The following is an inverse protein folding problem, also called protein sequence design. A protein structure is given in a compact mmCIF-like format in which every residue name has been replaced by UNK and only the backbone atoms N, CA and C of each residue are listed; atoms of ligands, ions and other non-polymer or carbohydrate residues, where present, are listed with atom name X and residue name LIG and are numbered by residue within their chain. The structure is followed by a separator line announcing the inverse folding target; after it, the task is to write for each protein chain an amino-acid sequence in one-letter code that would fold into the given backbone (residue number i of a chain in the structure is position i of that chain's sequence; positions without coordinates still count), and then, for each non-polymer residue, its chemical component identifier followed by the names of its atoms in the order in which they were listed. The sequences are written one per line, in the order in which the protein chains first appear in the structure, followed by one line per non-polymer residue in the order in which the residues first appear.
data_IF_189596742029
#
_entry.id   IF_189596742029
#
_cell.length_a   1.000
_cell.length_b   1.000
_cell.length_c   1.000
_cell.angle_alpha   90.00
_cell.angle_beta   90.00
_cell.angle_gamma   90.00
#
_symmetry.space_group_name_H-M   'P 1'
#
loop_
_entity.id
_entity.type
_entity.pdbx_description
1 polymer ?
#
# COMPACT_ATOMS: atom_id res chain seq x y z
N UNK A 1 -5.42 9.48 2.30
CA UNK A 1 -5.84 9.16 3.13
C UNK A 1 -4.16 9.00 3.93
N UNK A 2 -3.35 8.85 3.39
CA UNK A 2 -2.06 9.61 3.63
C UNK A 2 -0.92 10.39 2.25
N UNK A 3 -0.36 11.02 3.01
CA UNK A 3 0.69 11.64 1.91
C UNK A 3 0.01 12.93 1.32
N UNK A 4 0.13 13.57 0.05
CA UNK A 4 -0.25 14.54 -0.71
C UNK A 4 -0.73 13.89 -2.01
N UNK A 5 -1.85 14.64 -2.63
CA UNK A 5 -2.51 14.06 -3.68
C UNK A 5 -3.61 15.75 -4.28
N UNK A 6 -2.44 16.26 -5.66
CA UNK A 6 -3.65 17.25 -6.32
C UNK A 6 -4.11 18.31 -4.90
N UNK A 7 -2.71 18.51 -4.31
CA UNK A 7 -2.61 20.08 -3.34
C UNK A 7 -3.38 19.24 -2.06
N UNK A 8 -3.86 18.57 -1.85
CA UNK A 8 -4.78 18.13 -0.55
C UNK A 8 -3.37 16.80 0.05
N UNK A 9 -3.27 17.43 1.54
CA UNK A 9 -2.68 16.91 2.21
C UNK A 9 -3.41 16.33 3.47
N UNK A 10 -2.71 15.12 3.62
CA UNK A 10 -3.13 13.96 5.12
C UNK A 10 -2.31 14.51 6.56
N UNK A 11 -3.18 14.97 7.69
CA UNK A 11 -2.48 15.36 8.56
C UNK A 11 -2.03 14.19 9.80
N UNK A 12 -2.01 12.92 8.72
CA UNK A 12 -1.52 11.90 9.66
C UNK A 12 0.29 11.68 9.12
N UNK A 13 1.04 11.64 9.94
CA UNK A 13 2.36 11.56 10.31
C UNK A 13 2.99 10.54 9.47
N UNK A 14 3.03 10.81 8.29
CA UNK A 14 4.27 9.40 7.57
C UNK A 14 5.78 9.78 8.07
N UNK A 15 6.65 8.42 8.37
CA UNK A 15 7.76 8.47 8.50
C UNK A 15 8.80 8.24 7.69
N UNK A 16 9.00 8.09 6.52
CA UNK A 16 9.25 7.85 5.21
C UNK A 16 8.07 8.77 4.18
N UNK A 17 8.57 8.98 2.85
CA UNK A 17 8.03 9.32 1.71
C UNK A 17 6.94 8.52 1.79
N UNK A 18 5.28 8.53 1.22
CA UNK A 18 4.35 7.77 1.42
C UNK A 18 2.71 8.70 1.04
N UNK A 19 2.17 7.81 -0.54
CA UNK A 19 1.36 8.03 -0.61
C UNK A 19 0.15 7.38 -0.86
N UNK A 20 -0.75 6.78 -0.16
CA UNK A 20 -1.85 6.51 0.22
C UNK A 20 -3.38 7.25 0.42
N UNK A 21 -3.62 6.79 -1.42
CA UNK A 21 -5.26 7.38 -1.63
C UNK A 21 -6.19 6.41 -2.11
N UNK A 22 -7.33 7.07 -1.57
CA UNK A 22 -8.66 6.39 -2.20
C UNK A 22 -9.12 7.48 -2.83
N UNK A 23 -9.13 6.85 -4.67
CA UNK A 23 -9.75 7.29 -5.54
C UNK A 23 -10.24 7.31 -6.11
N UNK A 24 -11.58 8.17 -6.22
CA UNK A 24 -13.46 7.85 -6.88
C UNK A 24 -12.75 8.94 -8.17
N UNK A 25 -13.03 7.96 -9.35
CA UNK A 25 -13.37 8.96 -10.92
C UNK A 25 -14.79 8.82 -11.26
N UNK A 26 -15.36 9.72 -11.73
CA UNK A 26 -16.60 9.81 -12.41
C UNK A 26 -16.50 9.23 -13.84
N UNK A 27 -17.12 8.64 -14.84
CA UNK A 27 -16.79 8.11 -15.90
C UNK A 27 -16.22 8.82 -17.12
N UNK A 28 -15.60 8.72 -17.95
CA UNK A 28 -14.47 9.02 -18.74
C UNK A 28 -13.41 10.35 -17.69
N UNK A 29 -13.72 10.56 -16.27
CA UNK A 29 -12.86 11.39 -16.04
C UNK A 29 -11.31 10.63 -15.91
N UNK A 30 -10.32 11.26 -16.02
CA UNK A 30 -8.66 11.61 -16.39
C UNK A 30 -7.85 11.70 -15.25
N UNK A 31 -7.09 11.50 -14.02
CA UNK A 31 -6.08 12.20 -13.66
C UNK A 31 -4.73 11.06 -13.73
N UNK A 32 -3.85 12.48 -14.23
CA UNK A 32 -2.78 12.46 -14.23
C UNK A 32 -1.62 12.49 -12.58
N UNK A 33 -0.84 11.26 -12.83
CA UNK A 33 -0.09 10.71 -11.67
C UNK A 33 1.12 10.87 -12.32
N UNK A 34 1.54 11.99 -12.00
CA UNK A 34 2.85 12.58 -11.89
C UNK A 34 4.14 12.22 -11.29
N UNK A 35 5.04 11.98 -11.65
CA UNK A 35 6.46 10.83 -10.49
C UNK A 35 6.62 11.74 -9.13
N UNK A 36 6.16 12.25 -8.44
CA UNK A 36 5.96 12.64 -7.28
C UNK A 36 6.53 11.37 -5.73
N UNK A 37 7.06 10.36 -6.17
CA UNK A 37 6.97 9.24 -5.41
C UNK A 37 7.64 8.23 -6.48
N UNK A 38 8.85 7.54 -5.82
CA UNK A 38 9.29 7.01 -6.07
C UNK A 38 9.33 5.89 -7.24
N UNK A 39 8.42 5.28 -5.76
CA UNK A 39 7.85 3.73 -6.07
C UNK A 39 6.13 4.90 -6.48
N UNK A 40 5.40 4.02 -7.09
CA UNK A 40 4.18 3.93 -7.78
C UNK A 40 3.31 2.91 -8.23
N UNK A 41 2.22 2.75 -7.89
CA UNK A 41 1.17 1.60 -8.03
C UNK A 41 -0.24 1.98 -7.83
N UNK A 42 -1.14 1.09 -8.89
CA UNK A 42 -2.34 1.43 -8.49
C UNK A 42 -3.15 0.35 -8.16
N UNK A 43 -3.90 -0.04 -7.77
CA UNK A 43 -5.33 -1.30 -7.93
C UNK A 43 -6.28 -0.69 -8.32
N UNK A 44 -6.85 -1.52 -8.88
CA UNK A 44 -8.52 -1.19 -9.26
C UNK A 44 -9.69 -2.19 -8.55
N UNK A 45 -10.16 -1.45 -7.32
CA UNK A 45 -11.12 -1.71 -7.07
C UNK A 45 -12.44 -1.96 -7.37
N UNK A 46 -13.03 -0.87 -8.59
CA UNK A 46 -14.40 -1.33 -9.42
C UNK A 46 -13.63 -0.72 -10.64
N UNK A 47 -14.95 -0.65 -11.82
CA UNK A 47 -14.79 0.22 -12.79
C UNK A 47 -13.48 -0.91 -13.78
N UNK A 48 -13.37 0.24 -14.46
CA UNK A 48 -12.08 -0.05 -15.44
C UNK A 48 -11.01 1.13 -15.74
N UNK A 49 -10.08 1.12 -15.93
CA UNK A 49 -9.52 2.53 -16.83
C UNK A 49 -8.33 2.06 -17.29
N UNK A 50 -8.48 2.88 -18.46
CA UNK A 50 -7.01 2.35 -19.98
C UNK A 50 -5.77 3.99 -19.50
N UNK A 51 -4.88 3.04 -19.64
CA UNK A 51 -3.36 3.97 -19.22
C UNK A 51 -2.81 3.29 -20.89
N UNK A 52 -2.50 4.73 -21.56
CA UNK A 52 -1.60 4.11 -22.77
C UNK A 52 -1.97 3.55 -23.93
N UNK A 53 -3.74 2.93 -23.92
CA UNK A 53 -4.60 2.31 -24.50
C UNK A 53 -4.92 1.30 -23.83
N UNK A 54 -3.98 0.40 -23.00
CA UNK A 54 -4.53 -0.74 -22.41
C UNK A 54 -5.39 -0.58 -21.51
N UNK A 55 -6.64 -1.01 -21.40
CA UNK A 55 -7.48 -1.51 -20.59
C UNK A 55 -7.70 -2.04 -19.48
N UNK A 56 -7.43 -1.83 -17.91
CA UNK A 56 -7.50 -2.81 -16.85
C UNK A 56 -8.80 -3.04 -16.13
N UNK A 57 -8.85 -4.08 -16.17
CA UNK A 57 -10.27 -4.15 -14.85
C UNK A 57 -10.17 -3.97 -13.83
N UNK A 58 -10.96 -4.80 -12.79
CA UNK A 58 -11.04 -4.22 -11.38
C UNK A 58 -9.73 -5.69 -10.46
N UNK A 59 -10.06 -5.48 -9.49
CA UNK A 59 -8.61 -6.28 -9.16
C UNK A 59 -6.70 -6.57 -9.89
N UNK A 60 -6.56 -5.38 -10.38
CA UNK A 60 -5.29 -5.43 -10.50
C UNK A 60 -4.32 -4.36 -10.02
N UNK A 61 -3.42 -4.93 -9.95
CA UNK A 61 -1.83 -3.98 -9.02
C UNK A 61 -1.28 -3.56 -10.39
N UNK A 62 -0.91 -2.27 -10.96
CA UNK A 62 -0.45 -2.15 -11.79
C UNK A 62 0.50 -0.60 -11.24
N UNK A 63 1.74 -1.69 -11.39
CA UNK A 63 3.26 -0.94 -10.79
C UNK A 63 3.36 0.08 -11.86
N UNK A 64 3.89 1.50 -11.45
CA UNK A 64 4.08 2.11 -12.66
C UNK A 64 5.42 2.19 -12.90
N UNK A 65 6.31 2.07 -13.42
CA UNK A 65 7.49 3.27 -13.62
C UNK A 65 8.29 3.99 -13.32
N UNK A 66 9.36 4.11 -12.03
CA UNK A 66 9.53 5.40 -11.94
C UNK A 66 9.95 6.70 -12.92
N UNK A 67 9.70 7.47 -12.74
CA UNK A 67 10.04 8.80 -13.66
C UNK A 67 8.87 9.33 -14.77
N UNK A 68 7.84 7.75 -14.87
CA UNK A 68 7.15 7.86 -16.00
C UNK A 68 5.96 8.99 -15.35
N UNK A 69 5.50 9.90 -16.28
CA UNK A 69 3.94 10.49 -16.04
C UNK A 69 3.06 9.83 -16.50
N UNK A 70 2.04 8.95 -15.85
CA UNK A 70 0.94 8.15 -16.54
C UNK A 70 -0.31 9.09 -16.25
N UNK A 71 -1.41 8.46 -17.33
CA UNK A 71 -2.60 9.51 -16.90
C UNK A 71 -3.25 8.01 -16.71
N UNK A 72 -4.43 7.73 -15.98
CA UNK A 72 -5.04 6.82 -15.87
C UNK A 72 -6.83 7.74 -16.13
N UNK A 73 -7.27 7.07 -17.28
CA UNK A 73 -8.91 7.22 -17.65
C UNK A 73 -9.66 5.99 -17.60
N UNK A 74 -10.70 6.60 -16.57
CA UNK A 74 -11.79 6.16 -16.14
C UNK A 74 -12.60 5.01 -17.16
N UNK A 75 -13.28 4.22 -17.30
CA UNK A 75 -14.23 3.65 -18.36
C UNK A 75 -15.48 4.48 -17.87
N UNK A 76 -16.36 3.96 -19.29
CA UNK A 76 -17.97 4.62 -19.16
C UNK A 76 -18.72 4.64 -17.47
N UNK A 77 -18.31 4.01 -16.77
CA UNK A 77 -18.86 3.18 -15.45
C UNK A 77 -18.03 4.40 -14.31
N UNK A 78 -17.05 5.38 -14.86
CA UNK A 78 -16.06 5.44 -13.66
C UNK A 78 -15.48 4.80 -13.10
N UNK A 79 -14.51 4.90 -12.40
CA UNK A 79 -13.23 3.96 -11.34
C UNK A 79 -13.19 4.42 -9.82
N UNK A 80 -13.08 2.74 -8.90
CA UNK A 80 -12.95 3.46 -7.86
C UNK A 80 -11.35 2.49 -7.51
N UNK A 81 -9.98 3.47 -7.40
CA UNK A 81 -9.02 2.93 -7.06
C UNK A 81 -8.05 3.27 -5.82
N UNK A 82 -7.29 2.36 -6.04
CA UNK A 82 -6.37 2.81 -4.27
C UNK A 82 -4.71 3.24 -5.25
N UNK A 83 -4.20 4.38 -5.34
CA UNK A 83 -2.99 4.74 -5.58
C UNK A 83 -2.23 4.98 -4.09
N UNK A 84 -0.96 3.76 -4.62
CA UNK A 84 0.25 4.07 -3.70
C UNK A 84 1.30 4.22 -4.15
N UNK A 85 1.80 4.94 -2.97
CA UNK A 85 3.22 5.79 -3.64
C UNK A 85 4.18 6.02 -2.46
N UNK A 86 5.33 5.52 -2.62
CA UNK A 86 6.76 6.46 -1.99
C UNK A 86 8.60 6.18 -1.92
N UNK A 87 8.80 6.36 -1.39
CA UNK A 87 10.44 5.98 -1.00
C UNK A 87 10.72 4.85 -1.25
N UNK A 88 11.45 4.30 -2.08
CA UNK A 88 12.08 2.62 -2.45
C UNK A 88 12.82 2.57 -1.00
N UNK A 89 12.55 1.44 -0.80
CA UNK A 89 13.36 0.90 0.38
C UNK A 89 14.88 0.59 0.80
N UNK A 90 15.81 1.42 1.21
CA UNK A 90 16.66 1.75 0.82
C UNK A 90 17.81 0.55 1.46
N UNK A 91 16.72 -0.43 1.78
CA UNK A 91 17.62 -1.85 1.94
C UNK A 91 17.05 -2.97 2.27
N UNK A 92 17.18 -4.21 2.39
CA UNK A 92 16.70 -5.87 2.40
C UNK A 92 15.44 -5.18 3.82
N UNK A 93 14.50 -5.84 3.31
CA UNK A 93 13.27 -6.02 4.33
C UNK A 93 13.19 -7.69 4.27
N UNK A 94 12.80 -8.61 5.69
CA UNK A 94 12.56 -9.98 6.14
C UNK A 94 11.05 -9.69 6.07
N UNK A 95 9.98 -10.44 5.62
CA UNK A 95 9.27 -10.63 6.25
C UNK A 95 8.57 -11.92 6.38
N UNK A 96 8.00 -12.12 7.55
CA UNK A 96 7.40 -13.79 8.18
C UNK A 96 6.51 -13.87 9.08
N UNK A 97 5.37 -13.65 8.86
CA UNK A 97 4.26 -13.57 9.57
C UNK A 97 3.55 -12.20 9.33
N UNK A 98 3.11 -11.48 10.65
CA UNK A 98 3.28 -10.31 11.42
C UNK A 98 4.38 -9.49 11.85
N UNK A 99 5.77 -10.01 11.51
CA UNK A 99 6.83 -9.30 11.74
C UNK A 99 7.66 -9.05 10.13
N UNK A 100 8.33 -7.72 10.74
CA UNK A 100 9.16 -7.28 9.19
C UNK A 100 10.40 -6.96 10.02
N UNK A 101 11.89 -6.96 9.64
CA UNK A 101 13.05 -6.99 10.11
C UNK A 101 14.18 -6.77 8.83
N UNK A 102 14.74 -5.90 8.83
CA UNK A 102 16.02 -5.47 8.43
C UNK A 102 16.82 -7.20 8.87
N UNK A 103 16.90 -7.64 10.19
CA UNK A 103 17.08 -8.75 10.53
C UNK A 103 16.77 -9.81 10.58
N UNK A 104 17.27 -11.21 10.00
CA UNK A 104 16.89 -11.92 10.24
C UNK A 104 16.19 -12.66 11.86
N UNK A 105 17.80 -12.83 12.85
CA UNK A 105 17.89 -12.80 14.07
C UNK A 105 17.06 -11.90 14.86
N UNK A 106 16.73 -10.83 14.68
CA UNK A 106 15.40 -10.27 14.97
C UNK A 106 14.00 -10.63 15.33
N UNK A 107 13.87 -11.37 13.88
CA UNK A 107 12.64 -12.06 13.42
C UNK A 107 12.35 -13.37 14.09
N UNK A 108 13.53 -13.76 15.15
CA UNK A 108 13.85 -15.51 15.64
C UNK A 108 13.54 -14.52 17.12
N UNK A 109 13.82 -13.91 17.43
CA UNK A 109 13.63 -12.80 18.90
C UNK A 109 12.04 -12.92 18.74
N UNK A 110 11.84 -11.98 18.17
CA UNK A 110 10.08 -11.92 18.20
C UNK A 110 9.24 -12.91 17.87
N UNK A 111 9.46 -13.98 17.49
CA UNK A 111 9.24 -15.22 17.28
C UNK A 111 8.61 -15.82 18.59
N UNK A 112 10.38 -16.03 19.27
CA UNK A 112 10.21 -16.27 20.77
C UNK A 112 9.63 -15.60 21.50
N UNK A 113 9.50 -14.42 21.82
CA UNK A 113 8.97 -13.40 22.36
C UNK A 113 7.23 -13.66 22.13
N UNK A 114 6.70 -13.28 20.71
CA UNK A 114 5.12 -14.31 21.22
C UNK A 114 4.88 -14.85 21.62
N UNK A 115 5.41 -16.24 21.03
CA UNK A 115 5.56 -17.52 21.88
C UNK A 115 5.32 -17.79 23.75
N UNK A 116 6.20 -16.74 23.89
CA UNK A 116 5.82 -16.58 25.33
C UNK A 116 5.33 -15.38 26.45
N UNK A 117 4.57 -14.45 25.05
CA UNK A 117 3.35 -13.69 25.61
C UNK A 117 4.19 -12.35 26.36
N UNK A 118 5.66 -12.30 25.47
CA UNK A 118 6.13 -10.93 26.16
C UNK A 118 5.64 -9.62 24.98
N UNK A 119 4.74 -9.64 24.35
CA UNK A 119 3.96 -8.64 23.75
C UNK A 119 2.96 -7.61 24.83
N UNK A 120 3.09 -6.70 24.74
CA UNK A 120 1.74 -6.35 25.53
C UNK A 120 0.41 -6.47 24.96
N UNK A 121 -0.39 -7.13 25.90
CA UNK A 121 -1.63 -7.39 25.48
C UNK A 121 -2.54 -6.33 25.60
N UNK A 122 -3.31 -6.46 24.48
CA UNK A 122 -4.19 -5.86 23.90
C UNK A 122 -5.45 -5.55 25.79
N UNK A 123 -5.89 -3.97 25.80
CA UNK A 123 -6.63 -4.30 27.09
C UNK A 123 -8.15 -4.76 26.19
N UNK A 124 -8.32 -5.65 27.58
CA UNK A 124 -10.00 -6.55 27.14
C UNK A 124 -9.73 -7.75 25.86
N UNK A 125 -8.77 -8.20 25.75
CA UNK A 125 -8.05 -9.13 24.68
C UNK A 125 -6.99 -9.98 25.30
N UNK A 126 -7.54 -10.97 26.68
CA UNK A 126 -7.06 -11.66 27.67
C UNK A 126 -6.90 -12.76 26.92
N UNK A 127 -7.88 -13.57 26.60
CA UNK A 127 -8.58 -14.50 26.01
C UNK A 127 -8.00 -15.29 24.97
N UNK A 128 -8.20 -14.85 23.93
CA UNK A 128 -7.91 -15.50 22.51
C UNK A 128 -5.90 -14.67 22.76
N UNK A 129 -5.66 -15.92 21.83
CA UNK A 129 -4.36 -16.01 21.52
C UNK A 129 -3.78 -16.62 20.20
N UNK A 130 -3.19 -15.85 18.81
CA UNK A 130 -3.43 -16.31 17.62
C UNK A 130 -1.66 -17.01 17.60
N UNK A 131 -1.59 -18.80 18.01
CA UNK A 131 0.04 -18.98 17.56
C UNK A 131 0.46 -18.60 16.55
N UNK A 132 1.84 -18.65 16.37
CA UNK A 132 2.85 -18.54 15.36
C UNK A 132 2.26 -19.68 14.73
N UNK A 133 2.39 -19.96 13.05
CA UNK A 133 1.89 -21.25 12.19
C UNK A 133 3.15 -21.78 12.47
N UNK A 134 2.39 -23.60 12.17
CA UNK A 134 3.40 -24.15 12.40
C UNK A 134 4.12 -24.51 11.09
N UNK A 135 5.95 -25.07 11.15
CA UNK A 135 6.25 -25.11 9.80
C UNK A 135 5.81 -25.77 8.68
#
# INVERSE_FOLDING_TARGET
MLGTLEGARSPVTTFTDTLYADVHLRPGARIPLRPAHEERAIYTLAGEITIGGDVFPPDRLLVLRPGDTVTAAAGPQGAHLMLFGGAALGSQRYIWWNFVSSSKERIEQAKDEWRRGRFDIVPGDEEEFIPLPAM
#
